data_IF_948692498035
#
_entry.id   IF_948692498035
#
_cell.length_a   1.000
_cell.length_b   1.000
_cell.length_c   1.000
_cell.angle_alpha   90.00
_cell.angle_beta   90.00
_cell.angle_gamma   90.00
#
_symmetry.space_group_name_H-M   'P 1'
#
loop_
_entity.id
_entity.type
_entity.pdbx_description
1 polymer ?
#
# COMPACT_ATOMS: atom_id res chain seq x y z
N UNK A 1 9.11 -6.38 -19.74
CA UNK A 1 9.01 -5.16 -18.83
C UNK A 1 8.21 -6.12 -17.67
N UNK A 2 8.42 -6.44 -16.31
CA UNK A 2 7.67 -6.91 -15.73
C UNK A 2 6.73 -6.07 -14.65
N UNK A 3 5.40 -5.43 -15.03
CA UNK A 3 4.72 -4.87 -14.45
C UNK A 3 3.59 -5.54 -14.25
N UNK A 4 2.86 -5.44 -13.35
CA UNK A 4 1.96 -5.72 -11.93
C UNK A 4 0.82 -5.45 -12.82
N UNK A 5 -0.38 -6.50 -13.23
CA UNK A 5 -1.79 -6.18 -13.90
C UNK A 5 -2.34 -5.43 -13.02
N UNK A 6 -2.13 -5.23 -11.70
CA UNK A 6 -3.04 -4.86 -10.82
C UNK A 6 -2.78 -3.22 -11.32
N UNK A 7 -1.98 -2.56 -11.55
CA UNK A 7 -1.99 -1.09 -12.28
C UNK A 7 -2.86 -0.57 -13.27
N UNK A 8 -2.93 -1.91 -14.29
CA UNK A 8 -3.89 -2.35 -15.96
C UNK A 8 -5.02 -2.05 -15.53
N UNK A 9 -5.60 -2.69 -14.01
CA UNK A 9 -6.99 -2.75 -13.55
C UNK A 9 -7.32 -1.65 -13.05
N UNK A 10 -6.05 -0.88 -12.38
CA UNK A 10 -6.57 0.34 -11.74
C UNK A 10 -6.69 1.78 -12.93
N UNK A 11 -6.34 1.29 -13.61
CA UNK A 11 -6.46 2.38 -15.10
C UNK A 11 -7.50 1.95 -15.59
N UNK A 12 -8.42 1.21 -15.00
CA UNK A 12 -9.77 0.92 -16.15
C UNK A 12 -10.80 0.76 -14.93
N UNK A 13 -10.78 0.19 -13.64
CA UNK A 13 -11.97 0.25 -12.69
C UNK A 13 -11.90 1.37 -11.83
N UNK A 14 -13.38 2.10 -11.50
CA UNK A 14 -13.26 3.32 -10.83
C UNK A 14 -13.26 2.87 -9.00
N UNK A 15 -12.58 2.11 -8.36
CA UNK A 15 -12.24 1.49 -7.14
C UNK A 15 -10.96 2.37 -6.57
N UNK A 16 -11.14 2.31 -5.28
CA UNK A 16 -10.31 3.21 -4.19
C UNK A 16 -9.88 1.68 -3.39
N UNK A 17 -8.57 1.88 -3.85
CA UNK A 17 -7.63 1.11 -3.36
C UNK A 17 -6.91 0.92 -2.22
N UNK A 18 -7.36 0.86 -0.46
CA UNK A 18 -6.55 1.42 0.23
C UNK A 18 -5.56 0.46 0.91
N UNK A 19 -3.85 1.10 1.05
CA UNK A 19 -2.76 0.25 0.78
C UNK A 19 -1.83 0.59 2.39
N UNK A 20 -0.55 -0.03 2.11
CA UNK A 20 0.24 0.72 2.62
C UNK A 20 1.05 1.38 1.78
N UNK A 21 0.68 1.48 0.40
CA UNK A 21 1.51 1.46 -0.09
C UNK A 21 2.23 0.15 -1.10
N UNK A 22 3.44 -0.02 -2.33
CA UNK A 22 3.76 -0.56 -2.69
C UNK A 22 4.52 -1.76 -1.54
N UNK A 23 4.49 -2.77 -2.47
CA UNK A 23 5.31 -3.79 -1.01
C UNK A 23 6.51 -3.82 -0.70
N UNK A 24 6.37 -3.38 0.44
CA UNK A 24 7.92 -3.22 1.23
C UNK A 24 8.92 -3.38 0.55
N UNK A 25 8.92 -4.67 -0.13
CA UNK A 25 10.08 -5.18 -0.75
C UNK A 25 10.57 -4.24 -2.15
N UNK A 26 10.08 -3.91 -2.32
CA UNK A 26 10.35 -2.42 -3.39
C UNK A 26 11.02 -1.36 -3.03
N UNK A 27 12.35 -1.34 -2.78
CA UNK A 27 13.02 -0.22 -2.77
C UNK A 27 12.40 1.16 -2.52
N UNK A 28 12.65 1.17 -0.93
CA UNK A 28 11.54 2.24 0.04
C UNK A 28 11.95 4.19 -0.43
N UNK A 29 13.33 3.72 -1.10
CA UNK A 29 14.10 5.32 -0.81
C UNK A 29 13.08 5.67 -2.86
N UNK A 30 13.43 5.14 -3.49
CA UNK A 30 13.09 5.32 -4.76
C UNK A 30 11.22 5.45 -5.08
N UNK A 31 10.66 4.02 -4.38
CA UNK A 31 9.13 4.58 -3.84
C UNK A 31 8.63 5.68 -2.84
N UNK A 32 9.82 6.08 -2.17
CA UNK A 32 9.18 8.13 -1.31
C UNK A 32 9.77 8.77 -2.60
N UNK A 33 10.65 8.84 -3.66
CA UNK A 33 10.98 9.72 -4.76
C UNK A 33 9.71 9.32 -5.86
N UNK A 34 8.94 8.67 -6.47
CA UNK A 34 8.06 8.31 -7.02
C UNK A 34 7.14 8.60 -6.78
N UNK A 35 6.50 9.80 -6.40
CA UNK A 35 5.24 10.58 -6.47
C UNK A 35 3.96 10.10 -5.98
N UNK A 36 3.90 10.19 -4.21
CA UNK A 36 2.27 10.39 -4.32
C UNK A 36 1.99 12.23 -4.62
N UNK A 37 1.39 12.35 -5.82
CA UNK A 37 1.23 13.55 -6.41
C UNK A 37 0.31 14.22 -5.39
N UNK A 38 -0.70 14.05 -4.49
CA UNK A 38 -0.80 14.20 -3.88
C UNK A 38 -0.99 14.39 -1.96
N UNK A 39 -1.16 15.35 -1.20
CA UNK A 39 -0.97 14.53 -0.05
C UNK A 39 -2.50 15.14 0.52
N UNK A 40 -3.09 13.93 1.43
CA UNK A 40 -4.70 14.35 1.89
C UNK A 40 -4.23 14.21 3.84
N UNK A 41 -5.13 14.71 4.36
CA UNK A 41 -4.67 14.66 5.79
C UNK A 41 -6.35 14.10 6.91
N UNK A 42 -6.97 13.74 5.96
CA UNK A 42 -8.35 13.26 6.70
C UNK A 42 -9.31 12.20 5.65
N UNK A 43 -10.13 11.29 6.15
CA UNK A 43 -11.04 10.40 5.40
C UNK A 43 -11.79 11.07 4.94
N UNK A 44 -12.20 12.12 5.26
CA UNK A 44 -13.08 13.24 4.58
C UNK A 44 -12.68 13.67 3.34
N UNK A 45 -11.36 13.81 3.02
CA UNK A 45 -10.55 14.37 2.03
C UNK A 45 -10.06 13.19 1.28
N UNK A 46 -10.14 12.25 1.46
CA UNK A 46 -10.22 11.01 0.64
C UNK A 46 -11.79 10.56 0.12
N UNK A 47 -12.75 10.53 0.97
CA UNK A 47 -13.75 10.72 0.20
C UNK A 47 -14.14 11.90 -0.66
N UNK A 48 -14.11 12.78 -0.92
CA UNK A 48 -14.66 14.11 -1.57
C UNK A 48 -13.44 13.42 -2.74
N UNK A 49 -12.28 13.43 -2.40
CA UNK A 49 -11.41 12.55 -3.91
C UNK A 49 -12.06 11.84 -4.95
N UNK A 50 -12.41 10.57 -3.99
CA UNK A 50 -13.44 9.50 -4.23
C UNK A 50 -14.50 10.09 -5.27
N UNK A 51 -15.35 10.73 -4.76
CA UNK A 51 -16.70 11.52 -5.07
C UNK A 51 -16.43 12.25 -6.75
N UNK A 52 -15.65 13.40 -6.55
CA UNK A 52 -15.20 14.02 -7.90
C UNK A 52 -14.69 13.31 -8.86
N UNK A 53 -13.22 12.08 -8.53
CA UNK A 53 -13.19 11.48 -9.63
C UNK A 53 -14.03 10.90 -10.23
N UNK A 54 -15.58 10.05 -9.70
CA UNK A 54 -16.46 9.36 -9.65
C UNK A 54 -17.69 10.43 -10.69
N UNK A 55 -17.62 11.33 -10.24
CA UNK A 55 -18.69 12.56 -10.85
C UNK A 55 -17.87 13.13 -12.01
N UNK A 56 -16.70 13.27 -12.06
CA UNK A 56 -16.10 13.67 -12.99
C UNK A 56 -15.80 12.59 -14.23
N UNK A 57 -16.20 11.49 -14.26
CA UNK A 57 -16.10 10.10 -14.99
C UNK A 57 -14.62 9.91 -15.40
N UNK A 58 -13.91 10.18 -14.60
CA UNK A 58 -12.49 10.10 -14.60
C UNK A 58 -11.93 8.51 -15.23
N UNK A 59 -12.76 7.68 -14.84
CA UNK A 59 -12.32 5.83 -15.32
C UNK A 59 -11.11 5.50 -14.66
N UNK A 60 -10.74 5.88 -13.79
CA UNK A 60 -9.58 5.43 -13.22
C UNK A 60 -9.79 5.06 -11.63
N UNK A 61 -9.17 4.38 -10.85
CA UNK A 61 -9.19 4.43 -9.70
C UNK A 61 -8.10 5.06 -8.93
N UNK A 62 -8.37 4.87 -7.81
CA UNK A 62 -7.38 5.82 -6.90
C UNK A 62 -6.65 4.61 -5.81
N UNK A 63 -5.54 5.15 -5.37
CA UNK A 63 -4.70 3.86 -4.62
C UNK A 63 -4.36 5.57 -3.47
N UNK A 64 -4.63 5.12 -2.40
CA UNK A 64 -4.45 5.90 -1.11
C UNK A 64 -3.46 4.81 0.11
N UNK A 65 -2.44 5.71 0.23
CA UNK A 65 -1.14 5.63 0.71
C UNK A 65 -2.07 5.80 1.92
N UNK A 66 -1.81 4.76 3.02
CA UNK A 66 -2.01 4.70 4.93
C UNK A 66 -0.23 4.29 5.11
N UNK A 67 0.25 4.97 5.97
CA UNK A 67 1.59 4.86 6.51
C UNK A 67 1.75 3.74 7.79
N UNK A 68 2.29 3.14 7.88
CA UNK A 68 2.82 2.48 9.00
C UNK A 68 2.39 3.29 10.12
N UNK A 69 1.81 2.59 11.57
CA UNK A 69 1.38 3.32 12.68
C UNK A 69 2.92 3.71 13.17
N UNK A 70 2.75 4.70 14.42
CA UNK A 70 4.24 4.76 14.74
C UNK A 70 5.12 4.03 15.73
N UNK A 71 3.84 3.44 16.17
CA UNK A 71 4.85 1.95 17.63
C UNK A 71 5.21 1.15 16.58
N UNK A 72 5.02 0.59 15.12
CA UNK A 72 5.62 -0.07 14.40
C UNK A 72 6.73 0.29 13.36
N UNK A 73 6.91 1.49 13.85
CA UNK A 73 7.65 2.47 12.50
C UNK A 73 9.22 2.08 13.18
N UNK A 74 9.64 1.90 14.44
CA UNK A 74 11.21 1.27 14.63
C UNK A 74 11.73 0.33 13.97
N UNK A 75 10.77 -0.69 13.89
CA UNK A 75 10.92 -2.19 13.16
C UNK A 75 11.42 -1.56 11.57
N UNK A 76 11.41 -0.91 11.22
CA UNK A 76 11.52 -0.11 9.79
C UNK A 76 13.15 -0.25 8.89
N UNK A 77 13.74 0.20 9.98
CA UNK A 77 14.94 -0.10 9.97
C UNK A 77 16.02 -1.46 10.18
N UNK A 78 15.14 -2.37 10.91
CA UNK A 78 15.45 -3.62 10.69
C UNK A 78 15.01 -4.65 9.45
N UNK A 79 13.83 -4.15 9.15
CA UNK A 79 13.32 -4.66 8.39
C UNK A 79 13.85 -4.42 7.24
N UNK A 80 14.00 -3.11 6.29
CA UNK A 80 14.74 -2.63 5.31
C UNK A 80 16.16 -3.43 5.26
N UNK A 81 16.51 -3.89 6.67
CA UNK A 81 18.06 -4.36 6.68
C UNK A 81 17.78 -6.02 5.61
N UNK A 82 16.79 -6.43 6.36
CA UNK A 82 16.67 -8.27 6.01
C UNK A 82 15.89 -8.47 4.74
N UNK A 83 15.10 -6.87 4.05
CA UNK A 83 14.74 -7.35 2.33
C UNK A 83 16.15 -6.83 1.89
N UNK A 84 16.97 -5.83 2.02
CA UNK A 84 18.33 -5.87 0.98
C UNK A 84 18.98 -7.26 1.19
N UNK A 85 19.02 -7.47 2.57
CA UNK A 85 19.90 -9.09 2.73
C UNK A 85 19.11 -10.30 1.93
N UNK A 86 17.83 -10.10 2.36
CA UNK A 86 16.96 -11.53 1.04
C UNK A 86 17.07 -11.20 -0.55
N UNK A 87 16.94 -9.69 -0.83
CA UNK A 87 17.34 -9.72 -2.52
C UNK A 87 18.55 -10.02 -3.15
N UNK A 88 19.63 -9.77 -2.29
CA UNK A 88 21.11 -10.35 -2.27
C UNK A 88 20.96 -11.88 -2.86
N UNK A 89 20.17 -12.34 -1.34
CA UNK A 89 20.39 -13.86 -1.46
C UNK A 89 19.25 -14.26 -2.55
N UNK A 90 18.49 -13.87 -3.00
CA UNK A 90 17.23 -14.51 -4.32
C UNK A 90 18.40 -13.94 -5.08
N UNK A 91 19.23 -12.89 -5.71
CA UNK A 91 20.34 -12.82 -7.13
C UNK A 91 20.66 -13.85 -6.61
N UNK A 92 21.61 -14.20 -5.67
CA UNK A 92 22.90 -15.24 -5.47
C UNK A 92 22.30 -16.48 -5.80
N UNK A 93 20.96 -16.77 -5.18
CA UNK A 93 20.35 -17.81 -5.95
C UNK A 93 19.50 -18.20 -7.06
N UNK A 94 19.66 -17.29 -7.50
CA UNK A 94 18.63 -16.92 -9.00
C UNK A 94 17.53 -17.25 -9.15
N UNK A 95 16.86 -17.00 -7.87
CA UNK A 95 15.30 -16.85 -7.57
C UNK A 95 14.40 -15.88 -9.04
N UNK A 96 13.74 -16.23 -9.56
CA UNK A 96 12.98 -15.35 -10.21
C UNK A 96 11.59 -15.55 -10.31
N UNK A 97 11.03 -14.71 -11.05
CA UNK A 97 9.58 -14.77 -11.41
C UNK A 97 8.60 -15.09 -10.33
N UNK A 98 7.32 -16.18 -10.00
CA UNK A 98 6.33 -16.31 -9.22
C UNK A 98 7.32 -16.98 -7.82
N UNK A 99 8.16 -17.03 -7.68
CA UNK A 99 9.11 -18.03 -6.78
C UNK A 99 9.66 -16.79 -5.82
N UNK A 100 9.87 -15.08 -6.68
CA UNK A 100 10.49 -14.11 -5.82
C UNK A 100 10.08 -13.71 -4.68
N UNK A 101 8.74 -13.71 -4.52
CA UNK A 101 8.11 -13.05 -3.77
C UNK A 101 7.71 -14.14 -2.94
N UNK A 102 7.27 -15.16 -2.46
CA UNK A 102 7.31 -15.92 -1.37
C UNK A 102 8.47 -16.61 -0.97
N UNK A 103 10.07 -16.51 -1.44
CA UNK A 103 10.94 -16.59 -0.99
C UNK A 103 11.66 -15.22 -0.42
N UNK A 104 10.95 -13.98 -0.67
CA UNK A 104 11.33 -12.86 0.18
C UNK A 104 10.68 -12.63 1.74
N UNK A 105 9.14 -13.14 1.67
CA UNK A 105 8.38 -12.28 2.62
C UNK A 105 8.94 -14.17 3.43
N UNK A 106 9.18 -14.84 3.09
CA UNK A 106 9.83 -16.07 4.13
C UNK A 106 10.75 -15.46 4.81
N UNK A 107 12.33 -15.34 3.88
CA UNK A 107 13.21 -14.85 4.30
C UNK A 107 13.41 -13.49 4.88
N UNK A 108 12.37 -12.71 4.82
CA UNK A 108 12.81 -11.28 5.90
C UNK A 108 11.62 -11.68 7.23
N UNK A 109 11.23 -12.51 6.77
CA UNK A 109 10.10 -12.90 8.04
C UNK A 109 11.32 -13.33 9.29
N UNK A 110 12.10 -14.95 8.74
CA UNK A 110 13.13 -15.31 9.47
C UNK A 110 14.06 -14.23 9.66
N UNK A 111 14.76 -13.36 9.03
CA UNK A 111 15.88 -12.73 9.18
C UNK A 111 15.25 -11.00 10.64
N UNK A 112 14.00 -11.12 10.17
CA UNK A 112 13.83 -10.47 11.19
C UNK A 112 12.78 -10.76 12.62
N UNK A 113 13.05 -12.03 12.65
CA UNK A 113 12.33 -12.97 13.92
C UNK A 113 10.82 -13.07 14.25
N UNK A 114 9.82 -12.79 12.99
CA UNK A 114 8.96 -12.22 13.07
C UNK A 114 8.04 -11.00 13.32
N UNK A 115 9.15 -9.86 13.34
CA UNK A 115 9.18 -8.42 13.38
C UNK A 115 7.70 -8.18 12.24
N UNK A 116 8.48 -8.93 11.11
CA UNK A 116 7.76 -8.32 9.74
C UNK A 116 6.46 -8.37 9.64
N UNK A 117 6.10 -10.03 10.18
CA UNK A 117 4.91 -10.64 9.83
C UNK A 117 3.87 -9.23 10.60
N UNK A 118 4.45 -9.57 12.12
CA UNK A 118 3.65 -8.72 12.86
C UNK A 118 3.46 -7.03 12.70
N UNK A 119 4.37 -6.13 11.91
CA UNK A 119 4.11 -5.16 11.29
C UNK A 119 3.06 -4.92 10.41
N UNK A 120 3.11 -6.16 9.06
CA UNK A 120 2.38 -6.58 8.14
C UNK A 120 0.75 -6.69 8.64
N UNK A 121 0.67 -7.74 9.79
CA UNK A 121 -0.35 -7.69 10.58
C UNK A 121 -1.24 -6.50 10.75
N UNK A 122 -0.40 -5.54 11.78
CA UNK A 122 -0.97 -3.89 12.04
C UNK A 122 -0.82 -2.93 11.24
N UNK A 123 -0.18 -2.88 9.74
CA UNK A 123 -0.24 -2.33 8.41
C UNK A 123 -1.84 -2.76 8.03
N UNK A 124 -2.22 -4.30 7.71
CA UNK A 124 -3.43 -4.89 7.64
C UNK A 124 -4.66 -4.01 8.26
N UNK A 125 -4.40 -4.01 9.38
CA UNK A 125 -5.68 -3.49 10.55
C UNK A 125 -5.75 -2.04 10.40
N UNK A 126 -4.28 -1.42 9.84
CA UNK A 126 -4.30 -0.11 9.97
C UNK A 126 -5.29 0.72 8.50
N UNK A 127 -4.98 -0.21 7.36
CA UNK A 127 -5.61 -0.25 6.04
C UNK A 127 -7.21 -0.50 6.61
N UNK A 128 -7.96 -1.62 6.90
CA UNK A 128 -8.67 -1.93 7.10
C UNK A 128 -9.55 -0.79 8.39
N UNK A 129 -9.02 0.03 8.63
CA UNK A 129 -9.35 0.93 9.96
C UNK A 129 -9.55 2.36 8.70
N UNK A 130 -8.81 2.77 8.11
CA UNK A 130 -8.55 3.64 6.93
C UNK A 130 -9.37 3.71 6.38
N UNK A 131 -9.80 2.51 5.74
CA UNK A 131 -10.83 2.52 4.48
C UNK A 131 -12.07 2.21 5.24
N UNK A 132 -12.45 1.36 6.12
CA UNK A 132 -13.62 1.98 6.49
C UNK A 132 -14.13 3.21 7.18
N UNK A 133 -13.33 4.36 7.57
CA UNK A 133 -13.44 5.59 7.61
C UNK A 133 -13.87 6.28 6.51
N UNK A 134 -12.85 6.32 5.24
CA UNK A 134 -12.93 6.77 4.06
C UNK A 134 -14.36 6.51 4.06
N UNK A 135 -15.03 5.03 4.08
CA UNK A 135 -16.02 4.68 3.29
C UNK A 135 -17.39 5.22 4.05
N UNK A 136 -17.69 5.40 5.26
CA UNK A 136 -18.45 5.88 6.09
C UNK A 136 -18.49 7.86 5.57
N UNK A 137 -17.31 7.98 5.83
CA UNK A 137 -17.23 9.79 5.11
C UNK A 137 -17.69 9.82 3.89
N UNK A 138 -18.03 9.28 2.72
CA UNK A 138 -18.08 8.66 1.29
C UNK A 138 -19.65 8.67 1.56
N UNK A 139 -20.29 7.83 2.32
CA UNK A 139 -21.48 7.62 2.39
C UNK A 139 -22.12 8.71 3.12
N UNK A 140 -21.86 9.38 4.05
CA UNK A 140 -22.67 10.41 4.67
C UNK A 140 -22.18 11.72 3.27
N UNK A 141 -21.28 12.56 3.14
CA UNK A 141 -21.14 12.76 2.02
C UNK A 141 -22.23 12.84 0.98
N UNK A 142 -22.45 11.31 0.14
CA UNK A 142 -23.66 11.56 -0.56
C UNK A 142 -25.14 11.66 -0.30
N UNK A 143 -25.46 11.05 1.35
CA UNK A 143 -26.65 11.54 1.99
C UNK A 143 -26.81 13.01 1.98
N UNK A 144 -25.88 13.75 2.24
CA UNK A 144 -25.82 15.58 2.22
C UNK A 144 -26.45 16.13 1.17
N UNK A 145 -25.76 15.64 -0.06
CA UNK A 145 -26.20 15.94 -1.39
C UNK A 145 -27.08 15.83 -1.88
N UNK A 146 -28.24 14.66 -1.07
CA UNK A 146 -29.17 14.19 -1.51
C UNK A 146 -30.52 14.09 -1.05
N UNK A 147 -30.16 15.78 -0.09
CA UNK A 147 -31.12 16.66 0.82
C UNK A 147 -31.25 17.67 0.12
#
# INVERSE_FOLDING_TARGET
MDISSDLTELGRTPVAVVSAGIKSILDIPRTLEYLVPCRVDSPEDCARLIDVNMKLKLGSGLVIGVPIPREHAASGRVIESAIQSALREAREKNITGNAETPFLLARVNELTGGLSLASNIALVKNNALIGAKISVALAQLRQQESN
#
